data_IF_080047040659
#
_entry.id   IF_080047040659
#
_cell.length_a   1.000
_cell.length_b   1.000
_cell.length_c   1.000
_cell.angle_alpha   90.00
_cell.angle_beta   90.00
_cell.angle_gamma   90.00
#
_symmetry.space_group_name_H-M   'P 1'
#
loop_
_entity.id
_entity.type
_entity.pdbx_description
1 polymer ?
#
# COMPACT_ATOMS: atom_id res chain seq x y z
N UNK A 1 -23.78 -12.00 12.85
CA UNK A 1 -22.33 -10.97 12.84
C UNK A 1 -21.85 -11.39 11.22
N UNK A 2 -22.12 -11.14 9.81
CA UNK A 2 -21.61 -11.61 8.63
C UNK A 2 -19.81 -11.62 9.21
N UNK A 3 -19.68 -12.74 8.80
CA UNK A 3 -18.56 -13.10 8.78
C UNK A 3 -17.50 -12.85 7.65
N UNK A 4 -16.30 -12.36 7.38
CA UNK A 4 -16.04 -10.72 6.80
C UNK A 4 -14.94 -12.32 5.52
N UNK A 5 -15.41 -13.77 4.93
CA UNK A 5 -15.02 -14.37 4.65
C UNK A 5 -14.95 -14.34 2.94
N UNK A 6 -14.62 -14.00 2.13
CA UNK A 6 -14.54 -13.53 0.78
C UNK A 6 -14.51 -12.03 0.10
N UNK A 7 -14.79 -11.32 1.71
CA UNK A 7 -14.41 -9.30 1.89
C UNK A 7 -13.60 -9.13 1.08
N UNK A 8 -13.29 -8.50 -0.22
CA UNK A 8 -12.52 -7.75 -0.47
C UNK A 8 -11.54 -7.30 0.53
N UNK A 9 -10.66 -7.25 0.35
CA UNK A 9 -9.41 -6.43 0.93
C UNK A 9 -9.30 -5.11 0.21
N UNK A 10 -9.71 -4.14 0.63
CA UNK A 10 -9.14 -2.77 0.22
C UNK A 10 -7.92 -2.43 0.19
N UNK A 11 -6.81 -1.86 -0.65
CA UNK A 11 -5.89 -1.72 -1.10
C UNK A 11 -5.46 -0.57 -1.01
N UNK A 12 -4.96 0.46 -0.98
CA UNK A 12 -4.12 1.81 -1.63
C UNK A 12 -2.82 1.65 -2.16
N UNK A 13 -3.16 1.24 -3.77
CA UNK A 13 -1.70 1.13 -4.21
C UNK A 13 -0.84 2.61 -4.45
N UNK A 14 0.65 2.85 -4.21
CA UNK A 14 1.01 4.33 -4.35
C UNK A 14 2.63 4.05 -5.51
N UNK A 15 2.31 4.32 -6.50
CA UNK A 15 3.28 3.67 -7.23
C UNK A 15 3.32 4.77 -8.69
N UNK A 16 4.72 5.62 -8.86
CA UNK A 16 4.51 6.39 -9.95
C UNK A 16 4.91 6.21 -11.51
N UNK A 17 5.19 4.61 -11.28
CA UNK A 17 5.53 3.96 -12.65
C UNK A 17 4.65 3.31 -13.25
N UNK A 18 3.80 4.11 -14.24
CA UNK A 18 2.31 3.42 -14.43
C UNK A 18 2.01 2.29 -14.72
N UNK A 19 3.47 1.65 -15.59
CA UNK A 19 3.32 0.24 -16.07
C UNK A 19 3.36 -0.88 -14.39
N UNK A 20 4.14 -0.46 -13.55
CA UNK A 20 4.17 -1.45 -12.43
C UNK A 20 2.96 -0.81 -11.81
N UNK A 21 2.43 0.06 -11.68
CA UNK A 21 1.19 0.17 -10.96
C UNK A 21 -0.02 -0.41 -11.43
N UNK A 22 -0.03 -1.00 -12.79
CA UNK A 22 -0.91 -1.48 -13.29
C UNK A 22 -0.58 -2.54 -13.47
N UNK A 23 0.91 -3.57 -13.31
CA UNK A 23 0.93 -5.25 -13.02
C UNK A 23 0.44 -5.49 -11.59
N UNK A 24 0.43 -4.57 -10.32
CA UNK A 24 0.38 -4.72 -9.12
C UNK A 24 -1.25 -4.37 -9.14
N UNK A 25 -1.73 -4.44 -9.20
CA UNK A 25 -3.34 -3.27 -9.50
C UNK A 25 -4.11 -4.61 -10.38
N UNK A 26 -3.82 -5.02 -11.13
CA UNK A 26 -4.18 -6.06 -12.40
C UNK A 26 -4.08 -7.39 -11.45
N UNK A 27 -2.95 -7.75 -10.61
CA UNK A 27 -3.10 -9.04 -9.90
C UNK A 27 -3.61 -9.03 -8.74
N UNK A 28 -3.75 -7.68 -7.98
CA UNK A 28 -4.95 -7.61 -6.64
C UNK A 28 -6.10 -7.79 -7.34
N UNK A 29 -6.83 -6.93 -8.04
CA UNK A 29 -8.01 -7.16 -8.78
C UNK A 29 -7.94 -8.44 -9.09
N UNK A 30 -7.27 -9.08 -9.90
CA UNK A 30 -8.09 -10.63 -9.74
C UNK A 30 -8.28 -11.79 -9.00
N UNK A 31 -7.32 -10.72 -7.98
CA UNK A 31 -7.49 -11.81 -6.57
C UNK A 31 -8.73 -11.73 -5.58
N UNK A 32 -9.30 -10.72 -6.25
CA UNK A 32 -10.40 -10.37 -5.40
C UNK A 32 -10.46 -8.78 -4.28
N UNK A 33 -9.20 -8.29 -4.67
CA UNK A 33 -9.11 -6.99 -3.69
C UNK A 33 -9.36 -5.97 -4.55
N UNK A 34 -9.96 -4.91 -3.90
CA UNK A 34 -10.99 -3.76 -4.02
C UNK A 34 -9.58 -2.40 -4.05
N UNK A 35 -8.55 -2.13 -5.30
CA UNK A 35 -7.89 -1.36 -5.53
C UNK A 35 -8.03 0.13 -5.68
N UNK A 36 -7.40 1.16 -4.44
CA UNK A 36 -7.25 3.04 -4.87
C UNK A 36 -6.01 2.73 -5.20
N UNK A 37 -6.23 3.97 -6.32
CA UNK A 37 -4.39 4.09 -6.94
C UNK A 37 -3.97 5.47 -7.07
N UNK A 38 -2.64 5.61 -6.29
CA UNK A 38 -2.36 6.50 -6.55
C UNK A 38 -1.20 6.81 -7.37
N UNK A 39 -0.62 7.98 -8.38
CA UNK A 39 0.41 7.98 -8.92
C UNK A 39 1.69 9.03 -8.27
N UNK A 40 0.94 9.51 -6.76
CA UNK A 40 2.05 10.78 -5.98
C UNK A 40 1.59 10.39 -5.02
N UNK A 41 2.29 10.68 -3.43
CA UNK A 41 2.50 11.04 -1.97
C UNK A 41 1.22 11.53 -2.11
N UNK A 42 1.28 12.67 -2.49
CA UNK A 42 -0.19 13.60 -2.40
C UNK A 42 -1.31 13.27 -2.48
N UNK A 43 -1.70 12.38 -3.88
CA UNK A 43 -2.65 11.73 -4.19
C UNK A 43 -3.11 10.73 -2.57
N UNK A 44 -2.09 9.96 -2.64
CA UNK A 44 -2.20 8.78 -1.42
C UNK A 44 -2.85 9.52 -0.72
N UNK A 45 -2.29 10.53 -0.11
CA UNK A 45 -2.87 11.34 1.03
C UNK A 45 -3.89 11.81 1.16
N UNK A 46 -4.09 12.31 -0.07
CA UNK A 46 -5.70 12.61 -0.02
C UNK A 46 -6.53 11.75 0.12
N UNK A 47 -6.82 10.46 -0.62
CA UNK A 47 -7.25 9.36 -0.52
C UNK A 47 -7.60 8.64 0.90
N UNK A 48 -6.30 8.91 1.37
CA UNK A 48 -6.50 8.73 2.53
C UNK A 48 -7.42 9.17 3.67
N UNK A 49 -7.79 10.64 3.69
CA UNK A 49 -8.68 11.43 4.32
C UNK A 49 -10.20 11.42 3.58
N UNK A 50 -10.41 10.89 2.67
CA UNK A 50 -11.25 10.28 2.39
C UNK A 50 -12.67 10.18 2.83
N UNK A 51 -12.44 9.00 4.10
CA UNK A 51 -13.09 7.94 4.64
C UNK A 51 -13.36 7.42 3.71
N UNK A 52 -12.66 6.88 2.94
CA UNK A 52 -12.58 5.54 2.29
C UNK A 52 -12.42 4.14 3.27
N UNK A 53 -12.65 2.97 2.93
CA UNK A 53 -12.31 1.68 3.27
C UNK A 53 -10.82 1.41 2.52
N UNK A 54 -10.03 1.54 3.42
CA UNK A 54 -8.39 1.10 3.30
C UNK A 54 -8.02 0.27 4.16
N UNK A 55 -7.81 -1.29 3.80
CA UNK A 55 -7.65 -1.78 4.60
C UNK A 55 -5.95 -2.36 4.85
N UNK A 56 -4.94 -1.98 3.74
CA UNK A 56 -3.85 -2.21 4.00
C UNK A 56 -3.21 -0.50 2.49
N UNK A 57 -2.11 -0.93 2.93
CA UNK A 57 -1.48 0.46 1.88
C UNK A 57 -0.34 -0.06 1.19
N UNK A 58 0.15 0.02 0.42
CA UNK A 58 1.38 -0.49 -0.66
C UNK A 58 1.87 0.92 -1.55
N UNK A 59 3.14 0.89 -0.49
CA UNK A 59 3.70 2.42 -1.38
C UNK A 59 5.35 2.10 -2.15
N UNK A 60 5.68 2.87 -2.68
CA UNK A 60 6.79 2.99 -3.04
C UNK A 60 7.29 3.95 -2.60
N UNK A 61 8.49 3.88 -1.80
CA UNK A 61 9.76 4.76 -1.16
C UNK A 61 9.66 6.09 -1.77
N UNK A 62 10.22 6.12 -3.44
CA UNK A 62 10.48 7.12 -3.97
C UNK A 62 9.91 7.45 -4.85
N UNK A 63 8.80 8.11 -5.14
CA UNK A 63 7.90 9.29 -5.56
C UNK A 63 8.00 9.87 -6.23
N UNK A 64 7.62 10.30 -7.57
CA UNK A 64 8.54 11.39 -8.43
C UNK A 64 7.44 12.90 -7.91
N UNK A 65 7.62 13.00 -6.38
CA UNK A 65 6.81 14.36 -5.48
C UNK A 65 8.00 14.62 -5.06
N UNK A 66 7.47 15.99 -3.53
CA UNK A 66 8.35 16.54 -2.83
C UNK A 66 8.20 15.53 -1.79
N UNK A 67 6.60 14.55 -1.56
CA UNK A 67 6.51 13.73 -0.10
C UNK A 67 7.21 12.49 -0.66
N UNK A 68 7.28 11.83 0.21
CA UNK A 68 8.06 10.05 -0.09
C UNK A 68 7.00 9.03 0.54
N UNK A 69 7.22 8.09 0.12
CA UNK A 69 6.32 6.79 0.28
C UNK A 69 6.43 6.60 2.17
N UNK A 70 7.35 7.22 2.81
CA UNK A 70 7.40 7.53 4.22
C UNK A 70 6.28 8.32 4.91
N UNK A 71 6.52 9.24 4.20
CA UNK A 71 5.24 10.14 4.45
C UNK A 71 3.78 9.70 3.95
N UNK A 72 3.79 8.79 2.96
CA UNK A 72 2.35 8.22 2.55
C UNK A 72 1.84 7.34 4.20
N UNK A 73 3.19 6.83 4.77
CA UNK A 73 2.40 5.45 5.73
C UNK A 73 2.37 6.39 6.82
N UNK A 74 2.86 6.82 7.02
CA UNK A 74 2.75 8.07 8.28
C UNK A 74 1.32 8.88 8.31
N UNK A 75 0.85 9.21 7.03
CA UNK A 75 -0.50 9.92 6.71
C UNK A 75 -1.13 8.48 7.03
N UNK A 76 -1.27 7.58 6.54
CA UNK A 76 -2.54 6.53 6.55
C UNK A 76 -2.00 6.66 8.52
N UNK A 77 -0.87 5.92 9.27
CA UNK A 77 -1.24 5.64 10.49
C UNK A 77 -1.83 7.13 11.26
N UNK A 78 -1.80 8.00 10.84
CA UNK A 78 -2.72 9.48 11.39
C UNK A 78 -4.03 9.44 11.29
N UNK A 79 -4.67 8.80 9.90
CA UNK A 79 -5.95 8.94 9.59
C UNK A 79 -6.52 7.66 9.49
N UNK A 80 -6.07 6.75 9.48
CA UNK A 80 -6.58 5.50 9.33
C UNK A 80 -6.18 4.68 10.21
N UNK A 81 -5.58 4.51 11.16
CA UNK A 81 -5.06 4.10 12.46
C UNK A 81 -4.46 3.05 12.44
N UNK A 82 -4.21 1.73 12.89
CA UNK A 82 -3.35 0.39 12.73
C UNK A 82 -3.06 0.57 11.57
N UNK A 83 -3.64 0.74 10.07
CA UNK A 83 -3.62 0.23 9.11
C UNK A 83 -1.96 -0.67 8.34
N UNK A 84 -1.74 -1.71 8.12
CA UNK A 84 -0.76 -2.49 7.68
C UNK A 84 -0.05 -1.20 6.34
N UNK A 85 1.08 -1.31 6.57
CA UNK A 85 1.52 -0.70 5.56
C UNK A 85 3.08 -1.36 5.41
N UNK A 86 3.45 -1.40 4.14
CA UNK A 86 4.10 -2.26 3.14
C UNK A 86 4.47 -1.30 2.44
N UNK A 87 5.88 -1.16 2.27
CA UNK A 87 6.82 -0.19 1.89
C UNK A 87 7.82 -0.97 0.40
N UNK A 88 8.22 -0.65 -0.71
CA UNK A 88 9.18 -1.15 -1.87
C UNK A 88 9.72 -0.42 -2.34
N UNK A 89 11.28 -0.42 -2.02
CA UNK A 89 11.79 0.42 -3.80
C UNK A 89 12.74 -0.34 -4.39
N UNK A 90 13.44 0.20 -5.45
CA UNK A 90 14.27 -0.87 -6.43
C UNK A 90 15.93 -0.11 -5.77
N UNK A 91 15.99 0.65 -5.05
CA UNK A 91 17.57 1.38 -4.83
C UNK A 91 17.73 1.19 -3.54
N UNK A 92 18.97 0.86 -3.17
CA UNK A 92 19.61 0.49 -1.46
C UNK A 92 18.70 2.40 -1.00
N UNK A 93 17.67 2.01 -0.08
CA UNK A 93 17.29 3.06 0.72
C UNK A 93 17.32 3.09 2.13
N UNK A 94 17.90 3.81 2.88
CA UNK A 94 17.90 3.70 4.46
C UNK A 94 16.56 3.81 4.81
N UNK A 95 16.35 3.02 5.76
CA UNK A 95 14.54 2.65 6.27
C UNK A 95 14.84 3.27 7.72
N UNK A 96 14.81 4.43 7.59
CA UNK A 96 14.78 5.79 8.42
C UNK A 96 13.32 5.76 9.47
N UNK A 97 12.04 5.95 8.61
CA UNK A 97 10.97 6.30 8.93
C UNK A 97 10.05 5.60 8.68
N UNK A 98 10.03 4.22 8.43
CA UNK A 98 8.63 3.26 8.67
C UNK A 98 8.16 3.33 9.99
N UNK A 99 6.56 3.03 9.66
CA UNK A 99 6.04 3.00 10.26
C UNK A 99 6.01 1.72 11.33
N UNK A 100 5.45 1.63 12.33
CA UNK A 100 5.67 0.74 13.53
C UNK A 100 4.94 -0.72 12.86
N UNK A 101 5.33 -2.00 12.49
CA UNK A 101 4.80 -3.11 12.46
C UNK A 101 4.85 -3.31 10.85
N UNK A 102 5.06 -2.19 10.01
CA UNK A 102 5.40 -2.17 8.48
C UNK A 102 6.01 -3.40 8.20
N UNK A 103 6.15 -3.75 6.72
CA UNK A 103 6.79 -4.72 5.80
C UNK A 103 7.60 -3.72 5.11
N UNK A 104 8.54 -4.35 4.09
CA UNK A 104 9.74 -3.63 3.27
C UNK A 104 10.02 -4.68 2.41
N UNK A 105 9.94 -4.48 0.78
CA UNK A 105 10.05 -5.81 -0.03
C UNK A 105 11.05 -4.86 -1.14
N UNK A 106 12.18 -4.99 -1.30
CA UNK A 106 13.46 -4.77 -2.50
C UNK A 106 12.25 -4.93 -3.81
N UNK A 107 12.88 -4.10 -4.84
CA UNK A 107 12.14 -4.27 -5.89
C UNK A 107 13.63 -5.07 -6.98
N UNK A 108 13.22 -6.39 -7.73
CA UNK A 108 11.73 -6.04 -7.80
C UNK A 108 10.99 -7.44 -7.02
N UNK A 109 9.92 -7.17 -6.99
CA UNK A 109 9.08 -8.00 -5.89
C UNK A 109 8.19 -9.00 -6.69
N UNK A 110 7.47 -10.17 -6.07
CA UNK A 110 6.65 -10.98 -6.73
C UNK A 110 5.10 -10.17 -6.12
N UNK A 111 4.54 -10.54 -7.18
CA UNK A 111 3.06 -9.51 -6.82
C UNK A 111 2.46 -10.44 -5.77
N UNK A 112 2.44 -11.92 -5.91
CA UNK A 112 2.12 -12.81 -5.07
C UNK A 112 2.36 -12.49 -3.39
N UNK A 113 3.42 -12.12 -2.94
CA UNK A 113 3.95 -11.40 -2.09
C UNK A 113 3.63 -10.64 -1.33
N UNK A 114 3.42 -9.56 -2.54
CA UNK A 114 2.18 -8.86 -1.87
C UNK A 114 1.14 -9.22 -1.35
N UNK A 115 0.31 -9.58 -2.22
CA UNK A 115 -0.85 -9.88 -1.61
C UNK A 115 -0.96 -11.31 -0.51
N UNK A 116 -0.38 -11.97 -0.64
CA UNK A 116 0.18 -12.48 1.13
C UNK A 116 0.44 -11.65 1.85
N UNK A 117 0.99 -10.61 1.89
CA UNK A 117 1.60 -9.70 3.08
C UNK A 117 -0.25 -9.29 3.30
N UNK A 118 -0.54 -8.50 2.50
CA UNK A 118 -1.86 -7.85 2.32
C UNK A 118 -2.64 -9.07 3.38
N UNK A 119 -3.11 -10.20 3.17
CA UNK A 119 -4.14 -10.97 3.60
C UNK A 119 -3.37 -11.70 5.17
N UNK A 120 -2.13 -11.47 5.18
CA UNK A 120 -1.68 -11.74 6.25
C UNK A 120 -1.97 -10.95 7.14
N UNK A 121 -1.49 -9.98 7.33
CA UNK A 121 -1.14 -8.43 7.47
C UNK A 121 -3.25 -8.39 8.15
N UNK A 122 -4.18 -8.24 7.46
CA UNK A 122 -4.99 -7.86 7.29
C UNK A 122 -6.18 -8.79 8.27
N UNK A 123 -5.74 -10.34 7.70
CA UNK A 123 -6.30 -11.12 8.77
C UNK A 123 -5.79 -12.10 9.90
N UNK A 124 -4.55 -11.32 10.29
CA UNK A 124 -3.75 -11.89 11.23
C UNK A 124 -4.13 -10.72 12.60
#
# INVERSE_FOLDING_TARGET
MPIRTNASIHVLVVEDDSELRSVIVDYLEDAGCLVFEAATAERAISLCKLGLSIDAVFTDVHLRSSLTGWDVGEAARCTLGDVPVIYTSGSSVERTRPVAGSLFFNKPYEPADILRACRTLCNG
#
